data_IF_912861135059
#
_entry.id   IF_912861135059
#
_cell.length_a   1.000
_cell.length_b   1.000
_cell.length_c   1.000
_cell.angle_alpha   90.00
_cell.angle_beta   90.00
_cell.angle_gamma   90.00
#
_symmetry.space_group_name_H-M   'P 1'
#
loop_
_entity.id
_entity.type
_entity.pdbx_description
1 polymer ?
#
# COMPACT_ATOMS: atom_id res chain seq x y z
N UNK A 1 7.94 -31.33 -2.69
CA UNK A 1 8.21 -31.34 -4.50
C UNK A 1 7.88 -29.73 -4.88
N UNK A 2 9.23 -29.75 -5.85
CA UNK A 2 8.79 -28.53 -6.91
C UNK A 2 9.07 -28.40 -8.36
N UNK A 3 8.15 -28.33 -9.13
CA UNK A 3 8.24 -29.11 -10.65
C UNK A 3 8.04 -27.11 -10.99
N UNK A 4 9.26 -27.12 -11.71
CA UNK A 4 9.00 -26.03 -12.52
C UNK A 4 9.17 -25.87 -14.29
N UNK A 5 8.66 -25.75 -15.09
CA UNK A 5 8.55 -25.87 -16.36
C UNK A 5 8.65 -24.87 -17.38
N UNK A 6 9.53 -24.63 -17.91
CA UNK A 6 9.29 -23.33 -18.85
C UNK A 6 8.49 -24.21 -20.16
N UNK A 7 7.24 -23.31 -20.29
CA UNK A 7 5.99 -23.61 -21.23
C UNK A 7 6.56 -23.16 -23.08
N UNK A 8 6.95 -21.47 -23.06
CA UNK A 8 7.17 -21.55 -24.33
C UNK A 8 8.06 -20.19 -24.13
N UNK A 9 8.65 -19.66 -25.00
CA UNK A 9 8.95 -18.36 -25.44
C UNK A 9 8.34 -16.91 -25.77
N UNK A 10 7.98 -16.13 -25.39
CA UNK A 10 8.69 -15.46 -24.39
C UNK A 10 8.44 -15.19 -23.37
N UNK A 11 8.59 -16.32 -22.11
CA UNK A 11 8.90 -16.26 -20.19
C UNK A 11 7.78 -16.80 -19.86
N UNK A 12 6.54 -17.69 -20.52
CA UNK A 12 5.88 -18.53 -19.86
C UNK A 12 6.82 -19.76 -18.87
N UNK A 13 6.32 -19.67 -17.72
CA UNK A 13 6.37 -20.85 -17.06
C UNK A 13 5.77 -20.92 -15.85
N UNK A 14 5.05 -22.41 -16.00
CA UNK A 14 4.60 -23.19 -14.76
C UNK A 14 5.49 -23.56 -13.79
N UNK A 15 4.50 -23.27 -12.68
CA UNK A 15 5.36 -23.21 -11.01
C UNK A 15 4.45 -24.39 -10.33
N UNK A 16 4.88 -25.41 -9.64
CA UNK A 16 4.10 -26.79 -9.21
C UNK A 16 4.77 -26.44 -7.98
N UNK A 17 4.37 -26.44 -6.80
CA UNK A 17 4.48 -26.91 -5.22
C UNK A 17 4.21 -27.75 -4.53
N UNK A 18 3.89 -29.13 -4.44
CA UNK A 18 3.26 -30.01 -3.64
C UNK A 18 3.92 -29.94 -2.08
N UNK A 19 3.21 -30.38 -0.83
CA UNK A 19 4.20 -30.60 0.27
C UNK A 19 3.96 -32.28 -0.17
N UNK A 20 5.90 -32.56 0.25
CA UNK A 20 6.13 -33.77 0.43
C UNK A 20 6.48 -34.08 1.75
N UNK A 21 5.64 -34.78 2.86
CA UNK A 21 5.83 -34.70 3.99
C UNK A 21 4.97 -33.46 4.61
N UNK A 22 4.22 -33.12 5.17
CA UNK A 22 3.69 -32.67 6.60
C UNK A 22 3.88 -30.86 6.84
N UNK A 23 4.75 -30.64 6.15
CA UNK A 23 5.22 -29.01 6.24
C UNK A 23 4.41 -28.06 4.58
N UNK A 24 3.62 -27.46 4.25
CA UNK A 24 3.24 -26.50 3.52
C UNK A 24 1.97 -26.89 2.34
N UNK A 25 1.50 -25.94 2.32
CA UNK A 25 -0.08 -26.01 1.09
C UNK A 25 0.30 -26.35 -0.39
N UNK A 26 -0.73 -26.71 -0.95
CA UNK A 26 -0.07 -26.58 -2.22
C UNK A 26 -0.17 -25.34 -3.05
N UNK A 27 0.52 -25.46 -4.18
CA UNK A 27 0.59 -24.07 -4.93
C UNK A 27 0.90 -24.30 -6.10
N UNK A 28 0.20 -23.78 -7.35
CA UNK A 28 0.51 -23.69 -8.68
C UNK A 28 0.53 -22.19 -8.71
N UNK A 29 1.47 -21.71 -9.93
CA UNK A 29 1.92 -20.19 -10.32
C UNK A 29 1.98 -20.71 -12.19
N UNK A 30 1.34 -19.90 -12.85
CA UNK A 30 1.29 -19.69 -14.29
C UNK A 30 2.03 -18.39 -14.25
N UNK A 31 3.17 -17.87 -15.19
CA UNK A 31 3.77 -16.64 -15.15
C UNK A 31 3.63 -16.87 -16.38
N UNK A 32 3.24 -15.54 -17.51
CA UNK A 32 3.71 -14.90 -18.71
C UNK A 32 4.24 -13.46 -18.75
N UNK A 33 4.42 -12.96 -20.18
CA UNK A 33 5.45 -11.59 -19.77
C UNK A 33 4.84 -10.31 -19.07
N UNK A 34 3.33 -10.33 -19.40
CA UNK A 34 2.31 -9.58 -18.69
C UNK A 34 2.20 -9.54 -17.13
N UNK A 35 2.90 -10.90 -16.67
CA UNK A 35 2.35 -11.28 -15.16
C UNK A 35 1.83 -12.17 -14.71
N UNK A 36 1.72 -13.10 -13.96
CA UNK A 36 1.54 -14.47 -13.19
C UNK A 36 0.14 -14.49 -12.46
N UNK A 37 -0.34 -15.51 -12.10
CA UNK A 37 -1.55 -16.06 -11.64
C UNK A 37 -1.11 -17.24 -10.54
N UNK A 38 -1.58 -16.92 -9.29
CA UNK A 38 -0.93 -17.95 -8.40
C UNK A 38 -2.53 -18.64 -8.00
N UNK A 39 -2.42 -19.78 -7.45
CA UNK A 39 -3.59 -20.58 -7.00
C UNK A 39 -2.83 -21.65 -5.54
N UNK A 40 -3.19 -21.18 -4.26
CA UNK A 40 -2.93 -21.34 -3.21
C UNK A 40 -3.51 -22.05 -2.62
N UNK A 41 -3.61 -23.18 -1.74
CA UNK A 41 -4.72 -23.99 -0.72
C UNK A 41 -4.40 -22.99 0.47
N UNK A 42 -5.52 -22.60 1.34
CA UNK A 42 -5.46 -21.20 2.70
C UNK A 42 -6.02 -22.55 3.30
N UNK A 43 -5.48 -22.79 4.51
CA UNK A 43 -6.63 -23.39 5.90
C UNK A 43 -7.47 -22.48 6.57
N UNK A 44 -8.63 -22.00 6.32
CA UNK A 44 -9.79 -21.10 6.92
C UNK A 44 -10.11 -22.29 8.15
N UNK A 45 -10.13 -21.61 9.29
CA UNK A 45 -10.50 -22.13 10.62
C UNK A 45 -12.08 -22.83 11.12
N UNK A 46 -12.98 -22.38 9.64
CA UNK A 46 -14.27 -23.10 9.60
C UNK A 46 -14.43 -23.73 8.28
N UNK A 47 -13.75 -24.04 7.32
CA UNK A 47 -13.91 -25.04 6.09
C UNK A 47 -12.50 -25.19 5.83
N UNK A 48 -12.29 -26.63 5.77
CA UNK A 48 -11.12 -27.83 5.95
C UNK A 48 -10.21 -27.42 4.78
N UNK A 49 -10.69 -26.75 3.26
CA UNK A 49 -9.46 -26.32 2.42
C UNK A 49 -10.25 -25.12 1.48
N UNK A 50 -9.54 -24.03 1.78
CA UNK A 50 -10.39 -22.94 0.78
C UNK A 50 -9.10 -22.52 -0.50
N UNK A 51 -9.09 -22.67 -1.24
CA UNK A 51 -8.52 -21.99 -2.44
C UNK A 51 -8.33 -20.67 -2.65
N UNK A 52 -6.87 -20.47 -2.33
CA UNK A 52 -7.03 -18.64 -2.75
C UNK A 52 -5.87 -18.56 -4.07
N UNK A 53 -6.90 -17.58 -4.98
CA UNK A 53 -6.45 -16.91 -6.01
C UNK A 53 -5.51 -15.71 -5.96
N UNK A 54 -4.19 -15.37 -6.77
CA UNK A 54 -3.78 -14.23 -6.90
C UNK A 54 -3.59 -14.51 -8.31
N UNK A 55 -3.26 -12.48 -8.41
CA UNK A 55 -2.80 -12.70 -9.54
C UNK A 55 -2.49 -11.35 -10.15
N UNK A 56 -1.53 -11.04 -10.74
CA UNK A 56 -1.12 -9.44 -11.49
C UNK A 56 -0.90 -9.64 -12.38
N UNK A 57 -1.21 -8.50 -13.21
CA UNK A 57 -0.72 -7.99 -14.78
C UNK A 57 -0.51 -6.64 -14.73
N UNK A 58 0.16 -6.88 -15.49
CA UNK A 58 1.12 -5.31 -15.78
C UNK A 58 0.65 -5.19 -17.51
N UNK A 59 0.52 -3.93 -18.07
CA UNK A 59 0.54 -3.54 -19.50
C UNK A 59 0.74 -1.94 -18.78
N UNK A 60 1.42 -1.60 -20.69
CA UNK A 60 1.34 -0.58 -21.16
C UNK A 60 -0.12 -0.17 -21.84
N UNK A 61 -0.75 0.88 -20.76
CA UNK A 61 -1.92 1.32 -21.74
C UNK A 61 -2.37 2.81 -21.92
N UNK A 62 -2.47 3.40 -23.12
CA UNK A 62 -2.61 4.72 -23.98
C UNK A 62 -0.85 5.08 -23.80
N UNK A 63 -0.58 6.29 -22.53
CA UNK A 63 0.28 6.98 -22.21
C UNK A 63 0.45 7.01 -20.64
N UNK A 64 0.42 5.51 -20.46
CA UNK A 64 0.72 5.20 -18.93
C UNK A 64 0.72 3.52 -18.58
N UNK A 65 1.19 3.82 -17.59
CA UNK A 65 1.17 1.80 -17.30
C UNK A 65 0.11 1.61 -16.40
N UNK A 66 -0.55 0.37 -16.37
CA UNK A 66 -1.55 0.16 -16.54
C UNK A 66 -0.97 -1.67 -15.00
N UNK A 67 -1.65 -1.40 -13.68
CA UNK A 67 -1.32 -2.78 -13.14
C UNK A 67 -2.83 -2.82 -12.29
N UNK A 68 -3.34 -4.36 -12.87
CA UNK A 68 -4.23 -4.67 -12.43
C UNK A 68 -3.65 -6.46 -11.14
N UNK A 69 -4.20 -6.02 -9.16
CA UNK A 69 -3.66 -7.13 -8.74
C UNK A 69 -4.49 -7.06 -8.04
N UNK A 70 -4.99 -8.64 -8.23
CA UNK A 70 -6.24 -9.26 -7.39
C UNK A 70 -5.28 -9.86 -6.17
N UNK A 71 -5.48 -9.78 -5.14
CA UNK A 71 -5.44 -10.77 -3.71
C UNK A 71 -6.27 -10.64 -2.87
N UNK A 72 -6.18 -11.72 -2.09
CA UNK A 72 -7.30 -11.63 -0.66
C UNK A 72 -8.67 -11.16 -0.67
N UNK A 73 -9.17 -11.41 -1.89
CA UNK A 73 -10.24 -10.96 -2.49
C UNK A 73 -10.46 -9.55 -2.76
N UNK A 74 -9.44 -8.55 -2.94
CA UNK A 74 -9.32 -7.45 -3.16
C UNK A 74 -8.50 -7.21 -4.51
N UNK A 75 -9.38 -6.87 -5.57
CA UNK A 75 -9.11 -6.02 -6.43
C UNK A 75 -8.24 -4.63 -6.96
N UNK A 76 -6.62 -4.22 -6.76
CA UNK A 76 -6.23 -3.12 -6.95
C UNK A 76 -6.12 -3.14 -8.36
N UNK A 77 -6.19 -1.87 -9.14
CA UNK A 77 -6.09 -1.75 -10.15
C UNK A 77 -4.95 -0.47 -10.28
N UNK A 78 -4.24 -0.19 -10.56
CA UNK A 78 -3.48 1.40 -10.18
C UNK A 78 -3.00 1.32 -12.01
N UNK A 79 -3.45 2.50 -12.29
CA UNK A 79 -2.99 3.47 -13.28
C UNK A 79 -2.03 4.61 -13.35
N UNK A 80 -1.25 4.90 -13.63
CA UNK A 80 -0.09 5.45 -13.33
C UNK A 80 0.13 6.25 -14.47
N UNK A 81 0.04 7.87 -14.76
CA UNK A 81 0.57 8.62 -15.88
C UNK A 81 1.77 8.79 -16.62
N UNK A 82 1.80 9.36 -17.69
CA UNK A 82 2.99 9.69 -18.48
C UNK A 82 4.28 9.84 -17.70
N UNK A 83 4.21 10.59 -16.32
CA UNK A 83 5.70 11.00 -15.46
C UNK A 83 5.39 10.44 -14.34
N UNK A 84 4.88 9.08 -14.44
CA UNK A 84 4.98 8.21 -12.79
C UNK A 84 4.32 9.22 -11.29
N UNK A 85 4.28 10.36 -11.95
CA UNK A 85 4.07 11.63 -11.19
C UNK A 85 2.78 11.74 -10.57
N UNK A 86 1.46 11.05 -11.09
CA UNK A 86 -0.09 10.89 -11.11
C UNK A 86 -0.28 9.78 -11.06
N UNK A 87 -0.48 8.85 -10.17
CA UNK A 87 -1.02 7.26 -9.90
C UNK A 87 -2.69 7.54 -9.54
N UNK A 88 -4.16 6.80 -10.39
CA UNK A 88 -4.87 6.56 -9.74
C UNK A 88 -5.11 4.95 -9.50
N UNK A 89 -5.45 4.85 -8.31
CA UNK A 89 -5.80 3.35 -7.48
C UNK A 89 -7.15 2.88 -7.11
N UNK A 90 -8.06 2.59 -8.00
CA UNK A 90 -9.29 1.97 -7.90
C UNK A 90 -9.12 0.90 -7.24
N UNK A 91 -9.38 0.43 -5.86
CA UNK A 91 -10.03 -0.85 -5.26
C UNK A 91 -11.15 -1.43 -4.94
N UNK A 92 -11.14 -2.88 -5.24
CA UNK A 92 -12.86 -3.14 -5.36
C UNK A 92 -12.82 -4.68 -4.23
N UNK A 93 -12.93 -4.49 -3.59
CA UNK A 93 -13.31 -6.04 -2.54
C UNK A 93 -14.00 -6.73 -3.28
N UNK A 94 -14.17 -8.06 -3.07
CA UNK A 94 -14.91 -8.69 -3.70
C UNK A 94 -15.46 -10.36 -2.79
N UNK A 95 -16.63 -10.95 -2.50
CA UNK A 95 -17.63 -10.56 -3.41
C UNK A 95 -18.62 -9.23 -3.09
N UNK A 96 -18.04 -8.64 -1.86
CA UNK A 96 -19.06 -7.45 -1.91
C UNK A 96 -19.24 -5.89 -2.62
N UNK A 97 -18.37 -6.11 -3.65
CA UNK A 97 -18.18 -5.09 -4.54
C UNK A 97 -17.84 -3.22 -4.29
N UNK A 98 -17.22 -3.74 -2.59
CA UNK A 98 -17.23 -2.33 -2.38
C UNK A 98 -16.09 -1.95 -2.95
N UNK A 99 -16.21 -0.36 -3.19
CA UNK A 99 -15.37 0.20 -4.04
C UNK A 99 -14.22 1.95 -3.32
N UNK A 100 -13.03 2.01 -3.83
CA UNK A 100 -12.76 3.01 -3.06
C UNK A 100 -11.48 3.36 -3.98
N UNK A 101 -11.10 4.35 -4.09
CA UNK A 101 -9.76 5.08 -4.88
C UNK A 101 -8.77 5.89 -4.04
N UNK A 102 -7.35 5.75 -4.31
CA UNK A 102 -6.44 6.14 -4.26
C UNK A 102 -5.91 7.14 -5.16
N UNK A 103 -5.88 8.35 -5.01
CA UNK A 103 -5.72 9.21 -5.74
C UNK A 103 -3.39 9.87 -5.26
N UNK A 104 -2.77 9.21 -6.39
CA UNK A 104 -1.10 9.91 -5.80
C UNK A 104 -0.91 11.22 -6.92
N UNK A 105 -0.80 11.92 -6.43
CA UNK A 105 0.46 12.90 -7.08
C UNK A 105 1.83 13.52 -6.25
N UNK A 106 2.75 13.27 -6.91
CA UNK A 106 3.59 13.68 -7.08
C UNK A 106 4.00 15.51 -7.60
N UNK A 107 4.59 16.67 -6.84
CA UNK A 107 4.76 17.56 -7.68
C UNK A 107 6.34 18.00 -7.52
N UNK A 108 6.81 17.45 -7.18
CA UNK A 108 8.79 17.39 -7.24
C UNK A 108 8.77 16.11 -6.85
N UNK A 109 10.48 15.66 -6.66
CA UNK A 109 11.37 14.49 -6.12
C UNK A 109 10.94 14.43 -4.20
N UNK A 110 10.37 15.95 -3.64
CA UNK A 110 10.61 16.15 -2.43
C UNK A 110 8.94 16.11 -2.40
N UNK A 111 7.97 15.93 -3.24
CA UNK A 111 7.00 16.59 -2.40
C UNK A 111 5.85 15.53 -3.11
N UNK A 112 4.73 15.25 -1.96
CA UNK A 112 3.80 14.34 -2.90
C UNK A 112 2.47 14.76 -1.98
N UNK A 113 0.82 14.47 -2.96
CA UNK A 113 -0.21 14.61 -2.15
C UNK A 113 -0.65 12.87 -2.37
N UNK A 114 -1.30 12.61 -1.62
CA UNK A 114 -2.30 11.39 -1.54
C UNK A 114 -3.64 11.34 -1.02
N UNK A 115 -4.77 11.12 -1.81
CA UNK A 115 -6.15 11.39 -1.59
C UNK A 115 -6.53 10.04 -1.44
N UNK A 116 -7.30 9.67 -0.81
CA UNK A 116 -8.25 8.42 -0.53
C UNK A 116 -9.67 8.67 -0.26
N UNK A 117 -10.37 7.96 -0.88
CA UNK A 117 -11.97 8.08 -0.84
C UNK A 117 -13.05 6.96 -1.09
N UNK A 118 -13.67 6.42 0.05
CA UNK A 118 -14.60 5.17 0.06
C UNK A 118 -15.91 5.90 -0.25
N UNK A 119 -16.54 4.96 -1.37
CA UNK A 119 -17.80 4.98 -1.86
C UNK A 119 -19.00 5.02 -1.30
N UNK A 120 -18.34 3.68 -0.25
CA UNK A 120 -19.42 2.99 0.51
C UNK A 120 -19.81 4.09 1.99
N UNK A 121 -19.05 4.35 2.65
CA UNK A 121 -18.68 5.13 3.83
C UNK A 121 -18.48 6.50 3.47
N UNK A 122 -18.47 6.96 2.12
CA UNK A 122 -18.21 8.89 1.98
C UNK A 122 -16.76 9.14 2.51
N UNK A 123 -16.74 8.26 3.03
CA UNK A 123 -14.97 8.71 4.09
C UNK A 123 -13.68 8.78 3.13
N UNK A 124 -13.18 9.79 3.64
CA UNK A 124 -12.00 10.43 2.50
C UNK A 124 -10.89 10.99 3.44
N UNK A 125 -9.69 10.37 3.13
CA UNK A 125 -8.71 11.49 3.86
C UNK A 125 -7.54 11.70 2.87
N UNK A 126 -6.44 12.74 3.36
CA UNK A 126 -5.81 13.48 2.22
C UNK A 126 -4.49 13.89 2.97
N UNK A 127 -3.37 13.16 2.82
CA UNK A 127 -2.21 13.31 2.81
C UNK A 127 -1.19 13.96 2.29
N UNK A 128 -0.55 15.40 2.40
CA UNK A 128 0.99 15.66 2.14
C UNK A 128 1.86 15.57 2.57
N UNK A 129 2.76 14.98 1.83
CA UNK A 129 4.40 14.74 2.62
C UNK A 129 5.57 15.59 1.48
N UNK A 130 6.32 16.12 2.62
CA UNK A 130 7.25 17.12 1.72
C UNK A 130 8.25 16.57 2.46
N UNK A 131 9.97 16.57 1.78
CA UNK A 131 11.06 16.00 2.32
C UNK A 131 11.74 17.34 1.88
N UNK A 132 12.75 17.63 3.03
CA UNK A 132 13.61 18.85 3.16
C UNK A 132 15.17 18.18 3.13
N UNK A 133 15.78 17.85 2.19
CA UNK A 133 17.27 17.15 2.17
C UNK A 133 17.16 15.59 2.22
N UNK A 134 17.98 15.53 3.41
CA UNK A 134 17.92 13.81 3.94
C UNK A 134 17.58 14.20 5.04
N UNK A 135 17.41 15.55 5.91
CA UNK A 135 17.29 15.24 7.36
C UNK A 135 15.87 15.32 7.97
N UNK A 136 15.01 15.93 7.31
CA UNK A 136 13.49 16.80 7.32
C UNK A 136 12.65 15.78 6.38
N UNK A 137 11.37 15.67 7.34
CA UNK A 137 10.58 15.40 6.81
C UNK A 137 9.18 15.83 7.32
N UNK A 138 8.25 16.54 6.93
CA UNK A 138 7.13 16.87 7.18
C UNK A 138 6.21 16.16 6.65
N UNK A 139 4.92 15.67 7.45
CA UNK A 139 3.70 15.53 6.92
C UNK A 139 2.36 16.13 7.21
N UNK A 140 1.37 16.41 6.53
CA UNK A 140 0.40 16.98 7.28
C UNK A 140 -1.29 15.83 6.36
N UNK A 141 -2.25 15.73 7.46
CA UNK A 141 -3.04 15.15 7.04
C UNK A 141 -4.38 15.11 7.88
N UNK A 142 -5.33 14.70 6.93
CA UNK A 142 -6.81 14.53 7.60
C UNK A 142 -7.24 13.29 7.08
N UNK A 143 -8.49 13.14 8.02
CA UNK A 143 -8.91 11.82 8.54
C UNK A 143 -10.51 12.31 8.15
N UNK A 144 -10.82 12.15 7.88
CA UNK A 144 -12.37 12.30 7.69
C UNK A 144 -13.68 11.41 8.77
N UNK A 145 -13.39 10.09 8.45
CA UNK A 145 -13.82 8.99 9.50
C UNK A 145 -13.75 9.03 10.87
N UNK A 146 -12.62 9.51 11.25
CA UNK A 146 -12.07 9.98 12.67
C UNK A 146 -12.18 11.38 13.18
N UNK A 147 -12.47 12.14 12.25
CA UNK A 147 -12.60 13.56 11.77
C UNK A 147 -11.26 14.57 12.79
N UNK A 148 -10.63 14.06 12.01
CA UNK A 148 -8.50 14.38 12.78
C UNK A 148 -7.75 14.79 11.55
N UNK A 149 -7.45 15.92 12.02
CA UNK A 149 -6.19 16.62 11.56
C UNK A 149 -5.09 16.36 12.00
N UNK A 150 -4.26 16.04 11.24
CA UNK A 150 -2.69 15.80 12.20
C UNK A 150 -1.72 16.23 10.88
N UNK A 151 -0.29 16.65 12.13
CA UNK A 151 0.91 17.06 11.24
C UNK A 151 2.16 16.22 11.66
N UNK A 152 3.30 15.97 11.36
CA UNK A 152 4.16 15.25 11.58
C UNK A 152 5.39 15.67 10.94
N UNK A 153 6.72 15.73 11.60
CA UNK A 153 7.81 16.47 11.87
C UNK A 153 8.66 15.49 12.04
N UNK A 154 9.67 14.59 10.77
CA UNK A 154 10.75 14.03 11.45
C UNK A 154 11.72 14.52 10.70
N UNK A 155 12.80 14.76 11.93
CA UNK A 155 14.18 14.96 12.02
C UNK A 155 15.13 14.12 12.69
N UNK A 156 16.34 14.08 11.47
CA UNK A 156 17.31 13.25 11.29
C UNK A 156 17.40 12.26 10.54
N UNK A 157 18.93 12.02 9.82
CA UNK A 157 18.79 11.17 8.39
C UNK A 157 18.54 9.89 8.09
N UNK A 158 17.51 9.65 7.25
CA UNK A 158 16.80 8.07 7.02
C UNK A 158 17.99 7.34 7.00
N UNK A 159 19.39 7.85 6.02
CA UNK A 159 19.86 6.48 5.31
C UNK A 159 21.50 6.08 6.30
N UNK A 160 21.28 7.22 7.00
CA UNK A 160 22.54 7.54 8.38
C UNK A 160 22.73 5.77 8.66
N UNK A 161 24.57 5.59 8.47
CA UNK A 161 24.55 4.51 9.53
C UNK A 161 24.57 4.38 10.70
N UNK A 162 24.02 3.53 11.57
CA UNK A 162 23.93 3.56 13.05
C UNK A 162 24.99 4.42 13.75
N UNK A 163 25.98 4.57 13.40
CA UNK A 163 27.61 5.31 14.19
C UNK A 163 27.18 6.68 13.76
N UNK A 164 26.79 7.16 12.64
CA UNK A 164 27.09 8.65 11.89
C UNK A 164 25.74 9.36 12.07
N UNK A 165 24.40 8.95 12.64
CA UNK A 165 23.38 9.64 12.60
C UNK A 165 22.95 9.56 14.30
N UNK A 166 23.46 10.33 15.16
CA UNK A 166 23.15 10.38 16.29
C UNK A 166 21.56 10.75 16.91
N UNK A 167 20.77 11.28 16.03
CA UNK A 167 19.67 12.13 16.93
C UNK A 167 18.13 12.13 15.76
N UNK A 168 17.20 10.92 15.83
CA UNK A 168 16.04 11.13 15.20
C UNK A 168 15.33 11.28 15.82
N UNK A 169 14.27 12.31 15.63
CA UNK A 169 13.57 12.51 16.62
C UNK A 169 11.95 13.08 15.92
N UNK A 170 10.77 12.48 16.31
CA UNK A 170 9.46 12.61 15.52
C UNK A 170 8.80 13.50 16.34
N UNK A 171 8.03 14.58 16.38
CA UNK A 171 7.31 15.26 16.50
C UNK A 171 6.02 14.68 15.58
N UNK A 172 4.94 14.84 16.36
CA UNK A 172 3.55 14.58 15.87
C UNK A 172 2.55 15.10 16.61
N UNK A 173 1.35 16.25 16.25
CA UNK A 173 0.64 17.04 17.00
C UNK A 173 -1.17 16.30 15.73
N UNK A 174 -1.84 16.33 16.71
CA UNK A 174 -3.37 15.67 15.99
C UNK A 174 -3.90 16.47 16.85
N UNK A 175 -4.65 17.32 16.05
CA UNK A 175 -5.74 17.91 16.23
C UNK A 175 -7.29 17.30 15.83
N UNK A 176 -8.49 16.51 17.36
CA UNK A 176 -9.47 16.00 16.58
C UNK A 176 -10.76 16.96 16.97
N UNK A 177 -11.30 16.56 15.87
CA UNK A 177 -12.76 17.81 16.04
C UNK A 177 -13.84 17.09 16.32
N UNK A 178 -14.86 16.70 17.60
CA UNK A 178 -15.93 16.00 17.64
C UNK A 178 -17.13 16.72 16.73
N UNK A 179 -17.89 15.93 16.52
CA UNK A 179 -18.91 16.13 15.47
C UNK A 179 -20.63 17.68 16.41
N UNK A 180 -20.72 18.57 15.96
CA UNK A 180 -21.43 18.82 16.16
C UNK A 180 -20.88 20.05 17.13
N UNK A 181 -19.67 20.18 17.97
CA UNK A 181 -18.77 21.18 18.87
C UNK A 181 -17.78 21.43 18.35
N UNK A 182 -17.45 22.52 18.24
CA UNK A 182 -15.75 22.42 18.16
C UNK A 182 -15.03 23.09 19.41
N UNK A 183 -15.65 23.07 20.05
CA UNK A 183 -15.59 23.79 21.75
C UNK A 183 -14.38 22.66 22.57
N UNK A 184 -15.21 21.25 21.81
CA UNK A 184 -14.87 19.96 22.68
C UNK A 184 -13.55 19.22 21.83
N UNK A 185 -13.03 20.18 21.01
CA UNK A 185 -11.64 20.24 19.96
C UNK A 185 -10.18 19.37 20.72
N UNK A 186 -10.21 18.16 20.99
CA UNK A 186 -8.25 18.04 21.40
C UNK A 186 -7.57 17.73 20.99
N UNK A 187 -6.43 18.82 21.48
CA UNK A 187 -4.75 18.48 20.85
C UNK A 187 -4.05 17.53 21.61
N UNK A 188 -3.50 16.86 20.58
CA UNK A 188 -2.70 15.88 21.52
C UNK A 188 -1.38 16.25 20.62
N UNK A 189 -0.08 16.05 21.41
CA UNK A 189 1.34 16.48 20.90
C UNK A 189 2.17 15.17 21.32
N UNK A 190 2.70 14.63 20.35
CA UNK A 190 3.60 13.30 21.25
C UNK A 190 4.74 13.83 20.70
N UNK A 191 5.60 13.62 21.28
CA UNK A 191 7.29 13.51 20.86
C UNK A 191 8.04 11.82 21.11
N UNK A 192 8.74 11.40 19.80
CA UNK A 192 9.63 10.17 19.93
C UNK A 192 11.06 10.97 19.53
N UNK A 193 11.70 10.14 20.38
CA UNK A 193 13.14 10.81 20.54
C UNK A 193 13.89 9.10 20.46
N UNK A 194 14.71 8.91 19.68
CA UNK A 194 15.53 7.75 19.47
C UNK A 194 16.98 8.43 20.00
N UNK A 195 17.78 7.77 20.62
CA UNK A 195 18.70 8.00 21.09
C UNK A 195 19.73 6.72 20.97
N UNK A 196 20.29 6.69 20.25
CA UNK A 196 21.16 5.32 19.68
C UNK A 196 22.45 5.87 20.90
N UNK A 197 23.04 4.77 21.44
CA UNK A 197 24.22 5.24 22.19
C UNK A 197 25.28 4.08 22.19
#
# INVERSE_FOLDING_TARGET
>A
MSLVEDLAEPGYALELSSPVHTVGLARATIKFPPGEVSLEEREEEEVKRTLSINGILKSQIWNGACSAQYAEEELKLRYSFKDEELSFIPIISLPSTALWVALKRRFSPSSKLSYWYNFDTEYWSAVYEQTYGKDFKFKAGYDSEVRQGWESLRVGDEDGKVKTAPMKMKFHFMLQVPPGDISLSVLMFRVKKRWDK
#
